data_IF_954486583010
#
_entry.id   IF_954486583010
#
_cell.length_a   1.000
_cell.length_b   1.000
_cell.length_c   1.000
_cell.angle_alpha   90.00
_cell.angle_beta   90.00
_cell.angle_gamma   90.00
#
_symmetry.space_group_name_H-M   'P 1'
#
loop_
_entity.id
_entity.type
_entity.pdbx_description
1 polymer ?
#
# COMPACT_ATOMS: atom_id res chain seq x y z
N UNK A 1 -231.55 -23.24 -85.90
CA UNK A 1 -231.28 -24.67 -85.00
C UNK A 1 -230.35 -25.40 -85.46
N UNK A 2 -230.22 -26.03 -83.89
CA UNK A 2 -229.37 -27.47 -84.01
C UNK A 2 -230.09 -28.35 -83.86
N UNK A 3 -230.04 -29.61 -84.83
CA UNK A 3 -230.98 -30.82 -85.46
C UNK A 3 -230.21 -31.59 -84.45
N UNK A 4 -230.45 -32.03 -83.41
CA UNK A 4 -230.05 -33.45 -82.53
C UNK A 4 -230.17 -34.36 -83.29
N UNK A 5 -229.67 -35.25 -83.97
CA UNK A 5 -229.90 -36.75 -84.36
C UNK A 5 -229.36 -37.11 -83.19
N UNK A 6 -230.59 -38.01 -82.07
CA UNK A 6 -230.60 -39.08 -81.60
C UNK A 6 -231.14 -40.03 -81.86
N UNK A 7 -230.20 -41.08 -82.61
CA UNK A 7 -230.51 -42.00 -83.08
C UNK A 7 -230.25 -43.25 -82.67
N UNK A 8 -231.33 -44.10 -81.59
CA UNK A 8 -230.43 -45.54 -81.22
C UNK A 8 -230.14 -46.46 -82.25
N UNK A 9 -229.28 -47.38 -81.62
CA UNK A 9 -228.77 -48.28 -82.48
C UNK A 9 -230.00 -49.49 -83.09
N UNK A 10 -230.69 -49.26 -83.00
CA UNK A 10 -232.38 -50.24 -83.70
C UNK A 10 -232.33 -49.59 -84.79
N UNK A 11 -231.73 -48.57 -85.05
CA UNK A 11 -232.95 -47.50 -86.37
C UNK A 11 -231.34 -47.22 -87.17
N UNK A 12 -230.09 -47.64 -87.12
CA UNK A 12 -229.17 -46.90 -87.96
C UNK A 12 -228.79 -48.27 -89.21
N UNK A 13 -228.55 -48.50 -89.94
CA UNK A 13 -228.23 -49.49 -91.25
C UNK A 13 -226.54 -49.83 -90.45
N UNK A 14 -226.00 -51.36 -90.84
CA UNK A 14 -225.20 -51.37 -90.93
C UNK A 14 -223.71 -50.97 -91.77
N UNK A 15 -224.09 -50.32 -92.25
CA UNK A 15 -222.96 -48.84 -93.10
C UNK A 15 -222.49 -48.45 -91.66
N UNK A 16 -222.64 -48.15 -90.33
CA UNK A 16 -222.63 -47.13 -89.18
C UNK A 16 -221.36 -47.92 -88.01
N UNK A 17 -220.49 -47.28 -87.91
CA UNK A 17 -219.65 -47.90 -86.95
C UNK A 17 -220.77 -47.39 -85.68
N UNK A 18 -220.43 -48.55 -84.75
CA UNK A 18 -221.15 -49.06 -83.66
C UNK A 18 -220.21 -48.85 -82.20
N UNK A 19 -218.95 -48.64 -82.76
CA UNK A 19 -217.77 -48.63 -81.41
C UNK A 19 -218.23 -47.41 -80.38
N UNK A 20 -218.40 -47.84 -79.31
CA UNK A 20 -218.47 -47.27 -78.00
C UNK A 20 -217.10 -46.54 -77.68
N UNK A 21 -217.09 -45.20 -77.33
CA UNK A 21 -215.98 -44.38 -77.17
C UNK A 21 -216.09 -44.43 -75.36
N UNK A 22 -215.74 -45.19 -74.80
CA UNK A 22 -215.68 -44.99 -73.62
C UNK A 22 -214.39 -43.80 -72.85
N UNK A 23 -214.88 -42.86 -72.90
CA UNK A 23 -214.36 -41.70 -72.24
C UNK A 23 -214.31 -41.74 -70.60
N UNK A 24 -212.71 -42.19 -70.20
CA UNK A 24 -212.05 -42.26 -68.81
C UNK A 24 -213.14 -41.23 -67.58
N UNK A 25 -213.79 -41.85 -66.78
CA UNK A 25 -214.30 -41.37 -65.92
C UNK A 25 -213.39 -39.81 -65.00
N UNK A 26 -213.94 -38.96 -64.53
CA UNK A 26 -213.45 -37.77 -64.26
C UNK A 26 -212.14 -38.52 -62.84
N UNK A 27 -212.61 -39.54 -61.97
CA UNK A 27 -211.68 -40.07 -60.92
C UNK A 27 -210.61 -40.50 -61.77
N UNK A 28 -210.79 -41.58 -62.92
CA UNK A 28 -209.70 -42.22 -63.63
C UNK A 28 -208.49 -40.88 -63.77
N UNK A 29 -208.88 -39.88 -63.92
CA UNK A 29 -207.76 -38.73 -64.36
C UNK A 29 -207.17 -38.21 -63.55
N UNK A 30 -208.04 -37.84 -61.96
CA UNK A 30 -208.06 -37.37 -60.72
C UNK A 30 -206.54 -38.43 -60.24
N UNK A 31 -207.05 -39.72 -60.72
CA UNK A 31 -206.42 -40.72 -60.09
C UNK A 31 -204.67 -41.03 -60.33
N UNK A 32 -204.57 -40.59 -61.55
CA UNK A 32 -203.66 -40.79 -62.39
C UNK A 32 -202.55 -39.39 -62.19
N UNK A 33 -202.99 -38.32 -62.07
CA UNK A 33 -202.27 -37.10 -61.89
C UNK A 33 -202.04 -37.05 -60.30
N UNK A 34 -202.77 -37.94 -59.67
CA UNK A 34 -202.50 -37.82 -57.83
C UNK A 34 -200.97 -38.65 -58.33
N UNK A 35 -200.94 -40.07 -58.62
CA UNK A 35 -199.99 -40.64 -58.43
C UNK A 35 -199.06 -40.30 -59.51
N UNK A 36 -199.05 -39.37 -60.48
CA UNK A 36 -198.01 -38.51 -61.48
C UNK A 36 -197.63 -37.46 -60.46
N UNK A 37 -198.02 -36.92 -59.36
CA UNK A 37 -197.81 -35.77 -58.50
C UNK A 37 -197.09 -36.23 -57.47
N UNK A 38 -197.35 -37.73 -56.53
CA UNK A 38 -196.53 -38.78 -56.33
C UNK A 38 -195.36 -38.84 -56.81
N UNK A 39 -195.16 -39.68 -57.84
CA UNK A 39 -193.91 -40.09 -58.29
C UNK A 39 -193.12 -38.32 -58.51
N UNK A 40 -193.25 -37.81 -59.00
CA UNK A 40 -193.03 -36.15 -59.11
C UNK A 40 -191.66 -35.73 -58.34
N UNK A 41 -193.01 -35.80 -56.48
CA UNK A 41 -191.72 -35.93 -54.98
C UNK A 41 -191.41 -36.60 -55.31
N UNK A 42 -191.32 -37.57 -55.29
CA UNK A 42 -190.79 -39.18 -54.69
C UNK A 42 -189.05 -38.69 -55.50
N UNK A 43 -189.58 -38.44 -57.01
CA UNK A 43 -188.44 -38.18 -58.02
C UNK A 43 -187.51 -36.94 -57.69
N UNK A 44 -188.18 -35.93 -56.95
CA UNK A 44 -187.49 -34.44 -56.45
C UNK A 44 -186.86 -34.93 -54.77
N UNK A 45 -187.60 -35.72 -54.31
CA UNK A 45 -186.88 -35.88 -52.77
C UNK A 45 -186.03 -36.93 -53.40
N UNK A 46 -185.15 -38.00 -54.13
CA UNK A 46 -184.35 -38.95 -54.70
C UNK A 46 -183.31 -37.64 -55.36
N UNK A 47 -183.60 -36.93 -56.04
CA UNK A 47 -182.71 -35.86 -56.29
C UNK A 47 -181.90 -35.07 -55.73
N UNK A 48 -182.96 -34.77 -54.31
CA UNK A 48 -182.42 -33.74 -53.02
C UNK A 48 -181.49 -34.23 -52.00
N UNK A 49 -181.73 -36.13 -52.13
CA UNK A 49 -181.08 -36.77 -51.29
C UNK A 49 -179.71 -36.89 -51.62
N UNK A 50 -179.44 -37.43 -53.23
CA UNK A 50 -178.24 -37.05 -53.90
C UNK A 50 -177.50 -36.56 -54.53
N UNK A 51 -178.19 -35.23 -54.63
CA UNK A 51 -177.64 -34.06 -54.21
C UNK A 51 -176.55 -33.61 -52.77
N UNK A 52 -177.38 -33.73 -51.70
CA UNK A 52 -176.81 -33.54 -50.26
C UNK A 52 -175.63 -34.90 -49.98
N UNK A 53 -176.00 -35.80 -50.82
CA UNK A 53 -174.97 -36.75 -51.00
C UNK A 53 -173.58 -36.61 -51.92
N UNK A 54 -173.55 -35.97 -52.98
CA UNK A 54 -172.47 -35.64 -53.68
C UNK A 54 -171.90 -34.24 -52.79
N UNK A 55 -173.06 -33.20 -52.08
CA UNK A 55 -172.54 -32.11 -51.05
C UNK A 55 -171.44 -32.55 -50.49
N UNK A 56 -171.95 -33.71 -49.23
CA UNK A 56 -171.50 -34.77 -48.36
C UNK A 56 -170.34 -35.06 -48.70
N UNK A 57 -169.96 -35.71 -50.04
CA UNK A 57 -168.81 -36.62 -50.77
C UNK A 57 -167.88 -35.79 -51.19
N UNK A 58 -168.36 -34.32 -51.60
CA UNK A 58 -167.42 -33.18 -52.60
C UNK A 58 -166.81 -32.41 -50.89
N UNK A 59 -167.36 -32.14 -50.09
CA UNK A 59 -166.69 -31.84 -48.51
C UNK A 59 -166.19 -32.99 -48.22
N UNK A 60 -166.25 -33.99 -47.62
CA UNK A 60 -165.17 -35.07 -47.34
C UNK A 60 -164.04 -35.09 -48.35
N UNK A 61 -164.27 -35.36 -49.72
CA UNK A 61 -163.00 -34.74 -50.34
C UNK A 61 -162.30 -33.81 -49.96
N UNK A 62 -162.66 -32.15 -50.36
CA UNK A 62 -162.18 -31.16 -49.90
C UNK A 62 -161.51 -31.25 -48.49
N UNK A 63 -162.05 -32.04 -47.86
CA UNK A 63 -161.24 -31.78 -45.97
C UNK A 63 -160.28 -33.41 -46.50
N UNK A 64 -160.21 -34.12 -46.92
CA UNK A 64 -159.23 -35.26 -46.88
C UNK A 64 -158.06 -34.65 -48.17
N UNK A 65 -158.44 -33.13 -48.92
CA UNK A 65 -157.22 -32.66 -49.69
C UNK A 65 -156.14 -31.89 -48.31
N UNK A 66 -157.25 -31.35 -47.38
CA UNK A 66 -156.55 -30.73 -46.56
C UNK A 66 -155.58 -31.55 -45.91
N UNK A 67 -155.80 -32.81 -45.33
CA UNK A 67 -155.49 -33.25 -44.59
C UNK A 67 -154.31 -34.22 -45.95
N UNK A 68 -153.93 -34.17 -46.43
CA UNK A 68 -153.13 -34.08 -47.45
C UNK A 68 -152.00 -33.46 -47.38
N UNK A 69 -152.61 -32.23 -48.10
CA UNK A 69 -151.82 -31.40 -47.69
C UNK A 69 -151.28 -30.84 -46.31
N UNK A 70 -152.16 -31.43 -45.75
CA UNK A 70 -151.02 -30.77 -43.96
C UNK A 70 -150.12 -31.71 -43.46
N UNK A 71 -150.77 -33.41 -44.15
CA UNK A 71 -149.35 -34.30 -43.84
C UNK A 71 -148.42 -34.27 -44.98
N UNK A 72 -148.36 -33.66 -46.08
CA UNK A 72 -147.04 -33.08 -46.96
C UNK A 72 -146.41 -32.15 -46.23
N UNK A 73 -146.98 -30.70 -45.42
CA UNK A 73 -145.97 -30.14 -45.15
C UNK A 73 -145.36 -30.55 -44.15
N UNK A 74 -146.08 -31.69 -43.04
CA UNK A 74 -145.29 -31.99 -42.24
C UNK A 74 -144.45 -32.98 -42.52
N UNK A 75 -144.40 -34.29 -43.46
CA UNK A 75 -143.05 -34.73 -44.01
C UNK A 75 -142.22 -33.88 -44.21
N UNK A 76 -142.60 -33.12 -45.13
CA UNK A 76 -141.72 -31.96 -45.83
C UNK A 76 -140.43 -31.27 -44.55
N UNK A 77 -141.42 -30.48 -43.49
CA UNK A 77 -140.87 -30.07 -42.31
C UNK A 77 -139.88 -30.83 -41.40
N UNK A 78 -140.65 -32.41 -41.20
CA UNK A 78 -139.50 -33.08 -40.67
C UNK A 78 -138.48 -33.61 -41.27
N UNK A 79 -138.36 -34.26 -42.87
CA UNK A 79 -137.07 -33.94 -43.49
C UNK A 79 -136.15 -32.99 -43.19
N UNK A 80 -136.68 -32.42 -43.30
CA UNK A 80 -135.20 -30.69 -42.85
C UNK A 80 -134.70 -30.61 -41.66
N UNK A 81 -136.05 -30.89 -41.13
CA UNK A 81 -135.30 -31.08 -39.43
C UNK A 81 -134.30 -32.67 -38.94
N UNK A 82 -134.57 -33.34 -39.94
CA UNK A 82 -133.94 -34.56 -39.71
C UNK A 82 -132.42 -34.42 -40.25
N UNK A 83 -132.26 -33.40 -41.96
CA UNK A 83 -131.00 -32.86 -42.50
C UNK A 83 -130.39 -31.94 -41.70
N UNK A 84 -131.25 -31.05 -40.81
CA UNK A 84 -130.60 -30.13 -39.87
C UNK A 84 -130.11 -30.66 -38.89
N UNK A 85 -130.27 -32.33 -38.15
CA UNK A 85 -129.95 -32.71 -37.07
C UNK A 85 -128.74 -33.74 -37.73
N UNK A 86 -128.62 -33.99 -38.79
CA UNK A 86 -127.31 -34.84 -39.42
C UNK A 86 -126.40 -33.96 -39.91
N UNK A 87 -126.42 -32.70 -40.41
CA UNK A 87 -125.54 -32.16 -40.98
C UNK A 87 -124.83 -31.22 -39.26
N UNK A 88 -125.87 -31.18 -38.45
CA UNK A 88 -125.17 -31.05 -36.89
C UNK A 88 -124.19 -32.22 -36.62
N UNK A 89 -124.83 -33.44 -36.73
CA UNK A 89 -124.04 -34.44 -35.91
C UNK A 89 -122.79 -34.73 -36.65
N UNK A 90 -122.55 -34.47 -38.14
CA UNK A 90 -121.30 -34.77 -39.04
C UNK A 90 -120.38 -33.36 -38.71
N UNK A 91 -120.82 -32.20 -38.20
CA UNK A 91 -120.14 -30.84 -37.62
C UNK A 91 -119.64 -32.05 -36.07
N UNK A 92 -120.15 -32.38 -35.32
CA UNK A 92 -120.10 -32.55 -34.01
C UNK A 92 -118.87 -33.61 -34.03
N UNK A 93 -118.87 -34.37 -34.75
CA UNK A 93 -118.42 -35.72 -35.22
C UNK A 93 -116.97 -35.20 -35.90
N UNK A 94 -116.78 -33.90 -36.75
CA UNK A 94 -115.62 -33.44 -37.08
C UNK A 94 -114.37 -32.79 -35.99
N UNK A 95 -115.56 -31.91 -35.00
CA UNK A 95 -115.09 -31.45 -34.19
C UNK A 95 -114.35 -32.10 -32.86
N UNK A 96 -115.20 -33.29 -32.51
CA UNK A 96 -114.76 -34.04 -32.03
C UNK A 96 -113.27 -35.07 -32.65
N UNK A 97 -113.41 -35.12 -33.73
CA UNK A 97 -111.97 -36.12 -34.49
C UNK A 97 -110.64 -34.67 -34.02
N UNK A 98 -110.91 -33.03 -34.67
CA UNK A 98 -110.16 -32.46 -34.69
C UNK A 98 -109.66 -32.47 -32.75
N UNK A 99 -110.54 -32.57 -32.20
CA UNK A 99 -109.74 -32.41 -30.32
C UNK A 99 -109.18 -33.32 -29.88
N UNK A 100 -109.96 -35.11 -30.82
CA UNK A 100 -108.93 -35.96 -30.56
C UNK A 100 -107.48 -35.54 -31.28
N UNK A 101 -106.83 -35.22 -31.91
CA UNK A 101 -106.27 -35.10 -32.83
C UNK A 101 -104.87 -34.19 -32.19
N UNK A 102 -105.57 -32.71 -31.65
CA UNK A 102 -105.15 -32.09 -31.26
C UNK A 102 -105.17 -32.92 -29.41
N UNK A 103 -105.42 -33.05 -29.14
CA UNK A 103 -104.77 -33.79 -27.33
C UNK A 103 -103.42 -34.48 -27.49
N UNK A 104 -104.08 -35.83 -29.12
CA UNK A 104 -103.04 -36.04 -29.07
C UNK A 104 -101.14 -35.60 -29.74
N UNK A 105 -101.69 -34.35 -30.34
CA UNK A 105 -100.44 -33.26 -30.51
C UNK A 105 -100.16 -32.82 -28.99
N UNK A 106 -101.04 -32.43 -28.08
CA UNK A 106 -100.53 -31.79 -27.12
C UNK A 106 -99.45 -32.25 -25.77
N UNK A 107 -100.14 -34.30 -25.92
CA UNK A 107 -99.66 -35.13 -24.94
C UNK A 107 -98.42 -35.58 -25.81
N UNK A 108 -97.59 -35.29 -27.14
CA UNK A 108 -96.55 -35.50 -27.44
C UNK A 108 -95.63 -34.35 -27.72
N UNK A 109 -95.84 -33.20 -27.11
CA UNK A 109 -95.19 -31.49 -26.49
C UNK A 109 -94.99 -31.78 -25.43
N UNK A 110 -96.17 -32.33 -24.58
CA UNK A 110 -95.62 -32.16 -23.23
C UNK A 110 -94.42 -33.40 -23.17
N UNK A 111 -94.72 -34.68 -23.72
CA UNK A 111 -93.14 -35.52 -23.19
C UNK A 111 -92.74 -34.92 -24.06
N UNK A 112 -91.94 -34.10 -25.13
CA UNK A 112 -90.61 -33.44 -25.46
C UNK A 112 -89.95 -32.52 -24.74
N UNK A 113 -91.77 -31.83 -24.07
CA UNK A 113 -91.21 -30.59 -22.91
C UNK A 113 -90.09 -31.19 -21.70
N UNK A 114 -91.00 -32.89 -21.13
CA UNK A 114 -90.65 -33.49 -20.16
C UNK A 114 -88.95 -34.06 -20.16
N UNK A 115 -88.87 -34.33 -21.73
CA UNK A 115 -87.30 -34.57 -21.97
C UNK A 115 -85.90 -33.85 -22.05
N UNK A 116 -87.05 -32.43 -23.00
CA UNK A 116 -86.18 -31.19 -22.76
C UNK A 116 -85.59 -30.76 -21.20
N UNK A 117 -86.66 -31.10 -20.40
CA UNK A 117 -86.22 -30.91 -19.01
C UNK A 117 -85.28 -31.26 -18.36
N UNK A 118 -85.57 -32.45 -18.62
CA UNK A 118 -84.67 -33.98 -18.11
C UNK A 118 -83.32 -33.78 -18.28
N UNK A 119 -83.07 -33.48 -19.70
CA UNK A 119 -81.95 -33.70 -20.19
C UNK A 119 -81.42 -32.07 -19.84
N UNK A 120 -82.28 -30.95 -19.53
CA UNK A 120 -81.66 -29.89 -18.94
C UNK A 120 -80.97 -29.74 -17.79
N UNK A 121 -81.57 -30.73 -16.59
CA UNK A 121 -81.41 -31.09 -15.28
C UNK A 121 -80.36 -31.84 -15.65
N UNK A 122 -80.33 -32.46 -16.28
CA UNK A 122 -78.56 -33.55 -16.33
C UNK A 122 -77.63 -32.30 -16.65
N UNK A 123 -77.80 -32.10 -17.30
CA UNK A 123 -76.47 -30.82 -18.06
C UNK A 123 -76.09 -29.87 -16.81
N UNK A 124 -76.89 -29.48 -16.27
CA UNK A 124 -76.95 -28.68 -14.59
C UNK A 124 -76.22 -29.45 -14.09
N UNK A 125 -76.71 -30.39 -13.83
CA UNK A 125 -76.12 -31.80 -12.44
C UNK A 125 -74.36 -31.66 -13.19
N UNK A 126 -74.15 -31.78 -14.37
CA UNK A 126 -73.17 -31.91 -15.17
C UNK A 126 -72.26 -30.82 -14.83
N UNK A 127 -72.73 -29.67 -14.80
CA UNK A 127 -71.69 -28.40 -15.44
C UNK A 127 -71.74 -28.10 -14.00
N UNK A 128 -72.54 -28.48 -12.33
CA UNK A 128 -72.30 -28.59 -11.26
C UNK A 128 -71.30 -29.07 -10.42
N UNK A 129 -70.83 -30.57 -10.86
CA UNK A 129 -69.80 -31.25 -10.51
C UNK A 129 -68.58 -31.02 -11.24
N UNK A 130 -68.92 -30.13 -12.62
CA UNK A 130 -67.37 -29.92 -13.28
C UNK A 130 -66.99 -28.57 -12.35
N UNK A 131 -67.66 -27.73 -12.02
CA UNK A 131 -67.34 -26.28 -11.07
C UNK A 131 -66.60 -26.73 -9.92
N UNK A 132 -67.46 -27.98 -8.99
CA UNK A 132 -66.51 -28.24 -8.24
C UNK A 132 -65.33 -28.63 -8.13
N UNK A 133 -65.64 -29.70 -9.08
CA UNK A 133 -64.35 -30.28 -9.70
C UNK A 133 -62.67 -28.82 -9.84
N UNK A 134 -63.15 -27.92 -10.71
CA UNK A 134 -62.02 -27.08 -10.60
C UNK A 134 -61.92 -25.81 -9.45
N UNK A 135 -62.92 -25.87 -8.67
CA UNK A 135 -62.41 -25.75 -7.39
C UNK A 135 -61.79 -26.11 -6.22
N UNK A 136 -62.11 -27.33 -6.11
CA UNK A 136 -61.15 -28.54 -5.57
C UNK A 136 -60.00 -28.29 -6.07
N UNK A 137 -59.66 -28.65 -7.79
CA UNK A 137 -58.05 -28.35 -8.29
C UNK A 137 -57.55 -26.91 -8.35
N UNK A 138 -58.52 -25.55 -8.01
CA UNK A 138 -57.68 -24.53 -7.83
C UNK A 138 -57.34 -24.62 -6.67
N UNK A 139 -58.18 -24.87 -5.72
CA UNK A 139 -58.00 -25.11 -3.99
C UNK A 139 -56.08 -25.76 -3.84
N UNK A 140 -56.13 -27.10 -4.47
CA UNK A 140 -55.30 -28.21 -4.69
C UNK A 140 -53.49 -27.22 -4.93
N UNK A 141 -53.95 -26.31 -6.16
CA UNK A 141 -52.66 -26.21 -6.56
C UNK A 141 -51.92 -24.65 -5.76
N UNK A 142 -52.83 -23.82 -5.18
CA UNK A 142 -52.73 -22.51 -4.36
C UNK A 142 -52.07 -23.43 -3.13
N UNK A 143 -52.36 -24.73 -2.84
CA UNK A 143 -51.92 -25.47 -1.90
C UNK A 143 -50.38 -25.59 -1.88
N UNK A 144 -50.20 -26.35 -3.80
CA UNK A 144 -48.80 -26.48 -3.79
C UNK A 144 -47.82 -25.49 -3.92
N UNK A 145 -48.67 -24.28 -4.92
CA UNK A 145 -47.99 -22.62 -4.47
C UNK A 145 -47.15 -22.30 -3.53
N UNK A 146 -47.92 -22.17 -2.41
CA UNK A 146 -47.53 -21.98 -0.99
C UNK A 146 -46.30 -23.20 -0.28
N UNK A 147 -46.44 -24.26 -1.16
CA UNK A 147 -45.49 -25.43 -0.46
C UNK A 147 -44.13 -24.87 -1.12
N UNK A 148 -44.35 -24.68 -2.80
CA UNK A 148 -43.39 -24.28 -3.40
C UNK A 148 -42.36 -23.06 -3.23
N UNK A 149 -43.06 -21.97 -2.77
CA UNK A 149 -42.73 -21.03 -2.27
C UNK A 149 -41.89 -21.27 -0.63
N UNK A 150 -42.64 -21.76 0.10
CA UNK A 150 -41.52 -21.87 1.20
C UNK A 150 -40.34 -23.02 1.51
N UNK A 151 -40.23 -23.59 0.30
CA UNK A 151 -39.16 -24.28 -0.41
C UNK A 151 -38.19 -23.82 -1.12
N UNK A 152 -38.69 -22.89 -1.63
CA UNK A 152 -37.51 -21.50 -2.36
C UNK A 152 -37.08 -20.54 -1.49
N UNK A 153 -37.69 -20.42 -0.52
CA UNK A 153 -37.55 -19.60 1.11
C UNK A 153 -36.13 -20.19 1.48
N UNK A 154 -36.56 -21.60 2.04
CA UNK A 154 -35.45 -21.94 2.48
C UNK A 154 -34.09 -22.44 1.73
N UNK A 155 -34.07 -22.39 0.39
CA UNK A 155 -33.38 -23.02 -0.41
C UNK A 155 -32.64 -21.29 -0.36
N UNK A 156 -32.84 -20.30 -0.80
CA UNK A 156 -32.57 -18.90 -0.38
C UNK A 156 -31.46 -18.94 1.08
N UNK A 157 -32.34 -19.45 2.10
CA UNK A 157 -31.99 -19.37 3.16
C UNK A 157 -30.27 -20.13 3.80
N UNK A 158 -30.28 -21.41 3.30
CA UNK A 158 -29.73 -22.37 2.95
C UNK A 158 -28.03 -22.19 1.92
N UNK A 159 -28.20 -21.29 1.35
CA UNK A 159 -27.34 -20.46 0.34
C UNK A 159 -26.74 -19.61 0.58
N UNK A 160 -27.74 -18.91 1.51
CA UNK A 160 -27.08 -17.21 2.30
C UNK A 160 -25.85 -18.22 3.70
N UNK A 161 -26.43 -19.25 4.18
CA UNK A 161 -25.45 -19.58 5.34
C UNK A 161 -24.46 -20.27 4.35
N UNK A 162 -24.48 -21.31 3.40
CA UNK A 162 -23.01 -21.72 2.95
C UNK A 162 -22.74 -20.63 1.85
N UNK A 163 -22.64 -19.74 2.03
CA UNK A 163 -21.58 -17.96 1.68
C UNK A 163 -21.32 -17.71 2.84
N UNK A 164 -21.69 -17.15 3.77
CA UNK A 164 -21.10 -17.05 5.11
C UNK A 164 -19.91 -18.17 5.47
N UNK A 165 -20.35 -19.38 6.06
CA UNK A 165 -19.25 -20.62 5.74
C UNK A 165 -18.52 -20.52 5.18
N UNK A 166 -18.52 -20.62 3.58
CA UNK A 166 -17.69 -19.99 2.70
C UNK A 166 -16.38 -19.08 3.12
N UNK A 167 -17.26 -17.56 3.31
CA UNK A 167 -16.34 -16.73 3.81
C UNK A 167 -15.72 -16.69 4.80
N UNK A 168 -15.99 -17.36 6.30
CA UNK A 168 -15.41 -17.80 7.51
C UNK A 168 -14.36 -18.91 6.98
N UNK A 169 -14.56 -19.73 6.39
CA UNK A 169 -13.82 -20.58 5.91
C UNK A 169 -12.45 -19.91 4.76
N UNK A 170 -12.90 -18.85 3.91
CA UNK A 170 -11.59 -18.01 3.61
C UNK A 170 -10.79 -17.36 4.35
N UNK A 171 -11.52 -16.94 5.30
CA UNK A 171 -10.94 -16.23 6.54
C UNK A 171 -9.75 -17.21 7.25
N UNK A 172 -10.32 -18.03 7.59
CA UNK A 172 -9.56 -18.92 8.21
C UNK A 172 -8.42 -19.15 7.24
N UNK A 173 -8.45 -19.61 6.06
CA UNK A 173 -6.91 -19.95 5.42
C UNK A 173 -6.00 -18.59 5.12
N UNK A 174 -6.71 -17.59 4.99
CA UNK A 174 -5.49 -16.45 5.03
C UNK A 174 -4.71 -16.19 6.85
N UNK A 175 -6.02 -16.58 7.60
CA UNK A 175 -5.29 -16.56 8.93
C UNK A 175 -4.09 -18.09 9.42
N UNK A 176 -4.61 -18.87 8.62
CA UNK A 176 -3.47 -20.09 8.38
C UNK A 176 -2.25 -20.23 7.73
N UNK A 177 -2.37 -18.85 6.69
CA UNK A 177 -1.13 -18.57 5.72
C UNK A 177 -0.43 -17.66 6.73
N UNK A 178 -0.88 -16.71 7.27
CA UNK A 178 -0.48 -16.06 8.33
C UNK A 178 0.49 -16.56 9.69
N UNK A 179 -0.04 -17.43 9.98
CA UNK A 179 1.00 -18.51 10.94
C UNK A 179 1.83 -19.65 10.39
N UNK A 180 1.75 -19.63 9.02
CA UNK A 180 2.66 -20.47 8.57
C UNK A 180 4.12 -19.52 7.90
N UNK A 181 3.74 -18.39 8.15
CA UNK A 181 4.80 -17.72 7.56
C UNK A 181 5.48 -17.03 9.22
N UNK A 182 4.91 -16.43 10.06
CA UNK A 182 4.74 -16.26 11.01
C UNK A 182 5.87 -17.75 11.51
N UNK A 183 5.54 -18.91 11.68
CA UNK A 183 6.35 -19.87 11.69
C UNK A 183 7.85 -20.12 11.14
N UNK A 184 7.64 -20.30 9.84
CA UNK A 184 8.36 -19.99 9.24
C UNK A 184 9.81 -19.47 9.16
N UNK A 185 9.55 -17.74 9.92
CA UNK A 185 10.10 -16.66 9.98
C UNK A 185 10.99 -17.20 11.61
N UNK A 186 10.00 -17.95 12.16
CA UNK A 186 10.26 -18.07 13.26
C UNK A 186 11.67 -19.42 13.45
N UNK A 187 11.01 -19.91 12.21
CA UNK A 187 12.25 -21.15 12.30
C UNK A 187 13.60 -20.88 11.67
N UNK A 188 13.97 -20.12 10.68
CA UNK A 188 15.06 -19.03 10.17
C UNK A 188 15.57 -18.30 11.34
N UNK A 189 15.09 -18.00 12.23
CA UNK A 189 15.31 -17.40 13.58
C UNK A 189 16.35 -18.41 14.25
N UNK A 190 15.83 -19.63 14.21
CA UNK A 190 16.57 -20.76 14.94
C UNK A 190 17.42 -21.36 14.40
N UNK A 191 17.49 -21.53 13.71
CA UNK A 191 18.38 -22.05 12.55
C UNK A 191 19.69 -20.74 12.37
N UNK A 192 19.36 -20.19 12.03
CA UNK A 192 20.43 -18.56 12.48
C UNK A 192 21.49 -19.01 13.87
N UNK A 193 20.32 -19.01 14.89
CA UNK A 193 20.72 -18.96 16.58
C UNK A 193 21.49 -20.35 16.72
N UNK A 194 21.29 -21.15 15.66
CA UNK A 194 21.75 -23.09 15.89
C UNK A 194 23.43 -22.84 15.61
N UNK A 195 23.04 -22.13 14.17
CA UNK A 195 24.38 -21.98 13.34
C UNK A 195 25.74 -20.88 14.38
N UNK A 196 24.77 -20.05 14.95
CA UNK A 196 25.57 -19.18 15.76
C UNK A 196 26.45 -20.12 17.29
N UNK A 197 25.75 -21.04 17.38
CA UNK A 197 26.16 -21.71 18.74
C UNK A 197 27.09 -22.52 18.22
N UNK A 198 27.30 -23.01 17.06
CA UNK A 198 27.95 -24.15 16.27
C UNK A 198 29.28 -23.46 15.86
N UNK A 199 29.36 -22.31 15.64
CA UNK A 199 30.39 -21.67 15.85
C UNK A 199 31.07 -21.54 16.69
N UNK A 200 30.25 -20.99 17.85
CA UNK A 200 30.99 -20.97 19.14
C UNK A 200 32.24 -21.44 19.79
N UNK A 201 32.07 -22.30 19.70
CA UNK A 201 33.67 -22.88 19.76
C UNK A 201 34.34 -22.65 19.13
N UNK A 202 34.49 -22.66 17.99
CA UNK A 202 35.69 -22.52 17.28
C UNK A 202 36.69 -20.31 17.62
N UNK A 203 35.76 -19.73 17.76
CA UNK A 203 35.38 -18.62 17.98
C UNK A 203 36.09 -17.90 19.29
N UNK A 204 35.87 -19.43 20.62
CA UNK A 204 36.11 -19.39 21.77
C UNK A 204 37.32 -19.78 21.53
N UNK A 205 38.52 -21.22 20.56
CA UNK A 205 39.56 -21.49 20.27
C UNK A 205 40.23 -20.07 19.68
N UNK A 206 39.94 -19.61 18.44
CA UNK A 206 40.59 -18.51 18.19
C UNK A 206 40.92 -17.66 19.26
N UNK A 207 40.21 -16.83 20.21
CA UNK A 207 40.17 -15.98 21.28
C UNK A 207 40.76 -16.91 22.16
N UNK A 208 40.77 -17.98 22.70
CA UNK A 208 42.00 -18.26 23.52
C UNK A 208 43.38 -18.47 23.18
N UNK A 209 43.06 -18.57 21.67
CA UNK A 209 45.11 -18.62 20.87
C UNK A 209 45.09 -17.48 21.20
N UNK A 210 44.60 -16.13 20.59
CA UNK A 210 44.87 -14.92 20.92
C UNK A 210 45.27 -14.24 22.09
N UNK A 211 44.64 -14.74 22.83
CA UNK A 211 45.27 -14.47 24.44
C UNK A 211 46.38 -15.15 24.76
N UNK A 212 46.71 -16.35 24.73
CA UNK A 212 47.96 -16.82 24.58
C UNK A 212 49.22 -16.72 23.84
N UNK A 213 48.62 -15.93 22.98
CA UNK A 213 49.49 -15.27 21.38
C UNK A 213 50.51 -13.69 22.33
N UNK A 214 49.09 -12.93 22.75
CA UNK A 214 49.67 -11.78 23.31
C UNK A 214 50.00 -11.92 24.60
N UNK A 215 49.68 -12.69 25.67
CA UNK A 215 50.69 -13.38 26.57
C UNK A 215 52.01 -13.58 26.09
N UNK A 216 52.75 -14.53 25.30
CA UNK A 216 54.00 -14.79 25.25
C UNK A 216 54.70 -13.11 24.25
N UNK A 217 53.92 -12.58 23.69
CA UNK A 217 54.23 -11.12 23.03
C UNK A 217 54.83 -9.96 24.48
N UNK A 218 53.53 -10.42 25.70
CA UNK A 218 54.05 -9.33 27.26
C UNK A 218 55.13 -10.14 27.47
N UNK A 219 55.79 -11.74 27.69
CA UNK A 219 56.65 -12.22 28.57
C UNK A 219 58.16 -11.85 27.59
N UNK A 220 57.84 -12.22 26.32
CA UNK A 220 59.38 -11.53 25.51
C UNK A 220 59.36 -9.79 25.51
N UNK A 221 58.54 -9.12 26.05
CA UNK A 221 58.62 -7.67 26.02
C UNK A 221 59.16 -7.61 27.53
N UNK A 222 58.82 -8.50 28.24
CA UNK A 222 59.23 -7.96 29.54
C UNK A 222 60.95 -8.14 29.25
N UNK A 223 61.24 -10.13 28.81
CA UNK A 223 62.33 -10.06 28.83
C UNK A 223 63.48 -9.29 28.10
N UNK A 224 62.66 -8.25 26.83
CA UNK A 224 63.80 -7.37 26.23
C UNK A 224 63.98 -5.78 27.19
N UNK A 225 62.92 -5.55 28.11
CA UNK A 225 63.16 -4.53 29.11
C UNK A 225 64.17 -4.84 30.34
N UNK A 226 64.12 -5.84 30.70
CA UNK A 226 64.75 -6.65 31.38
C UNK A 226 66.46 -6.37 30.61
N UNK A 227 66.54 -6.75 29.55
CA UNK A 227 67.95 -7.32 28.96
C UNK A 227 68.46 -5.69 28.73
N UNK A 228 67.14 -4.90 28.13
CA UNK A 228 67.74 -3.20 28.28
C UNK A 228 68.49 -2.91 29.64
N UNK A 229 67.53 -3.51 30.57
CA UNK A 229 67.61 -2.86 31.75
C UNK A 229 68.84 -2.95 32.57
N UNK A 230 69.57 -4.39 31.67
CA UNK A 230 71.08 -4.80 32.26
C UNK A 230 72.21 -3.90 31.35
N UNK A 231 71.94 -3.79 30.04
CA UNK A 231 72.71 -3.08 29.40
C UNK A 231 73.22 -1.42 29.30
N UNK A 232 71.71 -0.94 30.35
CA UNK A 232 71.93 0.12 30.72
C UNK A 232 72.53 0.20 31.93
N UNK A 233 72.88 -0.44 32.62
CA UNK A 233 73.50 -0.67 34.09
C UNK A 233 74.87 -0.76 33.57
N UNK A 234 75.16 -1.37 32.85
CA UNK A 234 76.73 -1.75 32.45
C UNK A 234 77.38 -0.66 31.51
N UNK A 235 76.26 -0.11 30.79
CA UNK A 235 76.92 1.26 30.24
C UNK A 235 76.95 2.47 31.10
N UNK A 236 76.32 2.20 31.95
CA UNK A 236 76.50 3.35 33.47
C UNK A 236 77.58 3.41 34.25
N UNK A 237 78.15 1.89 34.23
CA UNK A 237 79.52 1.31 34.50
C UNK A 237 80.70 2.14 33.65
N UNK A 238 80.42 1.85 32.46
CA UNK A 238 81.40 1.66 31.48
C UNK A 238 81.91 3.28 31.53
N UNK A 239 80.64 4.16 31.68
CA UNK A 239 80.75 6.02 31.52
C UNK A 239 81.28 6.13 32.81
N UNK A 240 81.17 5.64 33.98
CA UNK A 240 81.89 5.86 35.19
C UNK A 240 83.10 5.65 35.08
N UNK A 241 84.08 4.42 34.67
CA UNK A 241 85.35 3.97 34.39
C UNK A 241 85.83 5.20 33.20
N UNK A 242 85.10 5.46 32.52
CA UNK A 242 85.54 6.67 31.29
C UNK A 242 85.87 7.99 31.81
N UNK A 243 84.60 8.26 32.92
CA UNK A 243 85.07 9.30 33.62
C UNK A 243 85.80 9.38 34.39
N UNK A 244 86.46 8.67 35.12
CA UNK A 244 87.71 8.23 35.94
C UNK A 244 88.49 8.57 35.26
N UNK A 245 89.12 7.90 34.05
CA UNK A 245 90.18 7.97 33.21
C UNK A 245 90.40 9.50 32.43
N UNK A 246 88.81 9.99 32.27
CA UNK A 246 89.17 11.51 31.85
C UNK A 246 89.44 12.18 32.83
N UNK A 247 89.39 12.03 34.23
CA UNK A 247 89.70 13.06 35.55
C UNK A 247 91.35 13.03 35.25
N UNK A 248 91.63 11.74 35.74
CA UNK A 248 93.17 11.60 35.76
C UNK A 248 93.96 11.61 34.58
N UNK A 249 93.14 11.79 33.58
CA UNK A 249 94.37 12.39 32.11
C UNK A 249 94.33 14.18 32.61
N UNK A 250 92.96 14.67 32.87
CA UNK A 250 92.94 16.17 33.55
C UNK A 250 94.10 16.63 34.37
N UNK A 251 94.12 15.40 35.51
CA UNK A 251 95.32 15.65 36.15
C UNK A 251 96.74 15.41 36.02
N UNK A 252 97.01 14.56 34.84
CA UNK A 252 98.40 14.38 34.03
C UNK A 252 98.71 15.67 33.50
N UNK A 253 97.87 16.51 32.60
CA UNK A 253 97.74 17.37 31.94
C UNK A 253 98.27 18.37 32.65
N UNK A 254 97.07 18.57 33.77
CA UNK A 254 97.88 19.71 35.01
C UNK A 254 99.48 19.47 35.63
N UNK A 255 99.58 18.61 35.80
CA UNK A 255 101.35 17.74 36.29
C UNK A 255 102.43 18.05 34.96
N UNK A 256 101.80 17.85 33.74
CA UNK A 256 102.58 17.92 32.72
C UNK A 256 102.99 19.78 32.57
N UNK A 257 102.15 20.31 32.62
CA UNK A 257 101.68 21.83 32.46
C UNK A 257 102.73 22.57 33.93
N UNK A 258 102.66 21.94 35.25
CA UNK A 258 103.39 22.47 35.99
C UNK A 258 105.17 21.97 35.99
N UNK A 259 104.93 21.32 35.37
CA UNK A 259 106.43 20.43 34.99
C UNK A 259 107.38 21.17 33.85
N UNK A 260 106.51 21.70 32.97
CA UNK A 260 106.71 22.46 31.97
C UNK A 260 107.04 24.42 32.56
N UNK A 261 106.38 25.05 33.16
CA UNK A 261 106.09 25.73 33.81
C UNK A 261 107.99 25.96 35.18
N UNK A 262 107.83 24.64 35.77
CA UNK A 262 109.27 24.81 36.67
C UNK A 262 110.11 24.57 35.55
N UNK A 263 110.68 23.89 34.41
CA UNK A 263 111.40 23.68 33.39
C UNK A 263 111.74 25.42 32.90
N UNK A 264 110.68 26.20 32.49
CA UNK A 264 110.65 27.07 32.01
C UNK A 264 111.27 28.03 32.65
N UNK A 265 110.69 28.46 34.28
CA UNK A 265 111.94 29.24 35.09
C UNK A 265 113.30 28.81 35.32
N UNK A 266 113.39 27.23 35.41
CA UNK A 266 114.99 27.00 35.25
C UNK A 266 116.08 27.52 34.25
N UNK A 267 115.15 27.05 32.84
CA UNK A 267 116.13 27.86 31.91
C UNK A 267 115.89 29.19 31.70
N UNK A 268 115.15 29.84 32.52
CA UNK A 268 115.21 31.63 32.70
C UNK A 268 116.33 31.89 33.61
N UNK A 269 116.50 31.17 34.97
CA UNK A 269 117.42 31.06 35.71
C UNK A 269 118.76 30.97 35.03
N UNK A 270 118.85 29.90 34.51
CA UNK A 270 120.37 29.24 33.55
C UNK A 270 120.89 30.72 32.77
N UNK A 271 119.80 31.11 32.00
CA UNK A 271 120.08 32.14 30.87
C UNK A 271 120.98 33.30 31.99
N UNK A 272 119.91 33.95 33.41
CA UNK A 272 120.46 34.76 34.04
C UNK A 272 122.06 34.73 34.62
N UNK A 273 122.38 33.25 34.89
CA UNK A 273 123.81 32.72 35.27
C UNK A 273 124.27 32.86 34.33
N UNK A 274 124.30 32.54 32.94
CA UNK A 274 125.06 32.72 31.83
C UNK A 274 125.19 34.11 31.24
N UNK A 275 124.83 35.04 31.49
CA UNK A 275 124.38 36.34 30.97
C UNK A 275 125.70 37.16 32.41
N UNK A 276 125.48 37.01 33.72
CA UNK A 276 126.40 37.10 34.50
C UNK A 276 127.86 36.04 34.72
N UNK A 277 127.82 35.02 33.75
CA UNK A 277 129.54 35.05 33.58
C UNK A 277 129.75 35.56 32.31
N UNK A 278 129.28 36.33 31.31
CA UNK A 278 129.79 36.54 30.13
C UNK A 278 130.17 38.26 30.87
N UNK A 279 129.63 38.58 32.11
CA UNK A 279 129.71 39.80 32.28
C UNK A 279 131.19 39.33 33.21
N UNK A 280 131.41 39.21 34.03
CA UNK A 280 132.40 38.45 34.40
C UNK A 280 133.35 38.17 33.97
N UNK A 281 133.43 37.16 32.57
CA UNK A 281 134.52 37.09 31.34
C UNK A 281 135.08 38.44 31.29
N UNK A 282 133.96 39.26 30.41
CA UNK A 282 133.85 40.76 29.96
C UNK A 282 135.45 41.75 30.59
N UNK A 283 134.69 41.89 32.53
CA UNK A 283 135.28 42.81 33.29
C UNK A 283 136.52 41.93 33.39
N UNK A 284 137.15 40.27 32.86
CA UNK A 284 138.13 39.90 33.35
C UNK A 284 139.08 40.28 32.20
N UNK A 285 138.70 40.25 31.35
CA UNK A 285 139.01 40.61 29.67
C UNK A 285 139.97 41.90 29.48
N UNK A 286 139.19 42.93 30.38
CA UNK A 286 139.21 44.37 30.43
C UNK A 286 140.51 44.81 31.38
N UNK A 287 140.49 44.24 32.54
CA UNK A 287 141.65 43.97 33.88
C UNK A 287 143.04 43.45 33.62
N UNK A 288 142.47 42.74 32.52
CA UNK A 288 144.16 42.27 31.79
C UNK A 288 145.15 42.89 30.74
N UNK A 289 144.11 43.72 29.61
CA UNK A 289 144.42 44.68 29.02
C UNK A 289 144.88 45.75 29.41
N UNK A 290 144.34 46.38 30.76
CA UNK A 290 145.05 47.13 31.38
C UNK A 290 146.40 47.15 31.98
N UNK A 291 146.14 46.07 32.75
CA UNK A 291 147.47 45.22 33.18
C UNK A 291 148.70 45.94 32.55
N UNK A 292 148.81 44.92 31.37
CA UNK A 292 149.85 45.09 30.24
C UNK A 292 150.11 46.33 30.18
N UNK A 293 149.46 47.45 29.34
CA UNK A 293 149.76 48.56 29.08
C UNK A 293 150.72 49.32 30.58
N UNK A 294 150.48 48.93 31.32
CA UNK A 294 151.31 49.99 33.04
C UNK A 294 152.53 49.11 32.36
N UNK A 295 152.64 47.95 32.47
CA UNK A 295 153.69 47.14 32.61
C UNK A 295 155.21 48.14 31.21
N UNK A 296 154.64 48.28 30.01
CA UNK A 296 155.25 48.67 28.92
C UNK A 296 155.43 50.21 29.14
N UNK A 297 154.50 51.03 29.84
CA UNK A 297 154.92 52.22 30.28
C UNK A 297 155.90 52.32 31.07
N UNK A 298 155.84 51.24 32.27
CA UNK A 298 156.86 51.77 33.14
C UNK A 298 158.86 51.00 32.50
N UNK A 299 158.67 49.97 31.35
CA UNK A 299 159.87 49.21 31.43
C UNK A 299 160.12 50.41 30.23
N UNK A 300 159.59 51.07 29.44
CA UNK A 300 159.93 52.19 28.72
C UNK A 300 160.70 53.39 29.43
N UNK A 301 160.25 53.69 30.60
CA UNK A 301 160.91 54.79 31.24
C UNK A 301 162.05 54.32 32.10
N UNK A 302 162.10 53.23 33.00
CA UNK A 302 163.02 52.63 33.62
C UNK A 302 164.64 52.76 32.78
N UNK A 303 164.53 52.11 31.33
CA UNK A 303 165.26 52.04 30.40
C UNK A 303 165.92 52.98 30.01
N UNK A 304 165.07 53.72 30.04
CA UNK A 304 165.10 55.30 29.11
C UNK A 304 164.92 54.89 27.31
N UNK A 305 163.96 54.45 27.28
CA UNK A 305 163.67 53.85 26.02
C UNK A 305 163.06 55.17 25.18
N UNK A 306 163.63 55.16 23.68
CA UNK A 306 163.36 56.72 23.11
C UNK A 306 163.51 56.00 21.73
N UNK A 307 163.38 56.98 20.50
CA UNK A 307 163.39 56.88 19.22
C UNK A 307 164.86 57.26 18.44
N UNK A 308 165.58 56.80 17.93
CA UNK A 308 166.82 57.11 17.12
C UNK A 308 166.11 56.35 15.54
N UNK A 309 166.85 57.21 14.69
CA UNK A 309 166.56 56.75 13.45
C UNK A 309 165.90 55.32 13.15
N UNK A 310 164.94 56.02 13.56
CA UNK A 310 163.20 55.10 13.43
C UNK A 310 163.34 53.80 14.07
N UNK A 311 164.13 53.34 14.90
CA UNK A 311 163.88 52.22 15.84
C UNK A 311 163.44 52.78 17.23
N UNK A 312 163.08 51.57 17.92
CA UNK A 312 162.81 51.98 19.41
C UNK A 312 164.50 51.24 19.93
N UNK A 313 165.32 52.66 20.48
CA UNK A 313 166.63 52.33 21.06
C UNK A 313 166.72 52.26 23.12
N UNK A 314 167.52 52.11 23.83
CA UNK A 314 167.64 52.22 25.02
C UNK A 314 168.45 53.37 25.66
N UNK A 315 168.92 53.60 26.58
CA UNK A 315 169.72 55.01 27.08
C UNK A 315 170.84 54.72 26.59
N UNK A 316 171.53 53.82 26.22
CA UNK A 316 172.84 53.85 25.06
C UNK A 316 173.17 53.49 23.86
N UNK A 317 171.86 53.72 23.05
CA UNK A 317 171.92 53.49 21.85
C UNK A 317 171.47 52.24 21.01
N UNK A 318 171.30 51.18 21.65
CA UNK A 318 171.03 49.74 21.37
C UNK A 318 169.79 49.80 20.64
N UNK A 319 169.48 49.05 19.78
CA UNK A 319 167.83 48.73 19.53
C UNK A 319 167.21 47.54 20.80
N UNK A 320 166.03 47.77 21.09
CA UNK A 320 165.04 47.14 21.96
C UNK A 320 164.39 46.20 20.98
N UNK A 321 164.70 44.94 21.94
CA UNK A 321 164.35 43.77 20.50
C UNK A 321 162.52 43.78 20.99
N UNK A 322 161.70 43.49 19.92
CA UNK A 322 160.28 43.17 20.74
C UNK A 322 159.31 44.32 20.65
N UNK A 323 159.79 45.82 20.22
CA UNK A 323 159.81 46.94 20.61
C UNK A 323 159.89 47.69 19.06
N UNK A 324 158.70 48.08 18.39
CA UNK A 324 158.83 49.05 17.15
C UNK A 324 157.87 50.24 17.43
N UNK A 325 158.82 51.14 16.28
CA UNK A 325 158.73 52.27 15.77
C UNK A 325 156.81 52.22 14.82
N UNK A 326 155.76 53.21 15.21
CA UNK A 326 154.88 53.31 14.46
C UNK A 326 154.45 54.79 14.87
N UNK A 327 154.07 56.07 13.57
CA UNK A 327 154.03 56.83 13.67
C UNK A 327 155.14 58.12 14.27
N UNK A 328 156.21 57.50 15.02
CA UNK A 328 157.00 58.17 15.93
C UNK A 328 156.85 57.55 17.19
N UNK A 329 155.73 57.00 17.84
CA UNK A 329 155.89 56.30 19.09
C UNK A 329 155.94 55.08 19.07
N UNK A 330 156.42 55.11 20.32
CA UNK A 330 156.96 53.84 20.77
C UNK A 330 156.19 52.35 20.83
N UNK A 331 156.30 51.36 20.15
CA UNK A 331 154.61 50.49 20.25
C UNK A 331 155.55 49.11 21.25
N UNK A 332 154.72 48.38 22.32
CA UNK A 332 155.57 47.31 23.04
C UNK A 332 154.72 46.15 22.32
N UNK A 333 155.76 45.27 22.49
CA UNK A 333 155.36 43.58 22.13
C UNK A 333 153.94 43.21 22.31
N UNK A 334 152.72 43.86 22.66
CA UNK A 334 151.92 43.57 23.09
C UNK A 334 150.60 44.45 21.73
N UNK A 335 151.12 45.31 20.75
CA UNK A 335 150.95 46.37 20.00
C UNK A 335 150.17 47.82 20.90
N UNK A 336 150.45 47.96 22.03
CA UNK A 336 150.25 48.71 23.09
C UNK A 336 151.17 50.19 22.65
N UNK A 337 150.82 51.80 22.39
CA UNK A 337 151.12 52.82 22.04
C UNK A 337 151.54 52.96 23.26
N UNK A 338 152.98 53.75 23.30
CA UNK A 338 153.71 54.25 24.64
C UNK A 338 154.07 55.64 23.77
N UNK A 339 154.46 56.61 24.70
CA UNK A 339 154.91 57.67 24.71
C UNK A 339 156.14 58.09 24.71
N UNK A 340 156.80 59.31 24.34
CA UNK A 340 158.55 59.56 24.26
C UNK A 340 158.74 60.37 25.73
N UNK A 341 159.08 60.12 26.29
CA UNK A 341 159.44 61.09 27.49
C UNK A 341 159.72 62.48 27.32
N UNK A 342 159.35 63.76 27.46
CA UNK A 342 159.63 64.94 26.71
C UNK A 342 160.56 65.12 28.43
N UNK A 343 161.42 66.28 28.39
CA UNK A 343 161.94 67.31 29.66
C UNK A 343 161.00 68.38 29.57
N UNK A 344 159.85 68.17 30.61
CA UNK A 344 159.78 69.95 31.21
C UNK A 344 158.89 69.91 32.45
N UNK A 345 158.81 70.86 33.09
CA UNK A 345 158.98 70.78 34.52
C UNK A 345 157.55 71.01 35.11
N UNK A 346 157.42 70.54 36.56
CA UNK A 346 156.51 70.60 37.35
C UNK A 346 155.42 72.10 37.58
N UNK A 347 154.29 71.23 37.47
CA UNK A 347 153.04 72.12 38.06
C UNK A 347 152.11 70.93 38.80
N UNK A 348 152.56 70.88 40.02
CA UNK A 348 151.35 70.32 41.01
C UNK A 348 150.19 71.23 41.84
N UNK A 349 148.60 71.34 41.00
CA UNK A 349 147.96 72.46 41.46
C UNK A 349 146.94 71.55 42.92
N UNK A 350 147.77 71.64 43.93
CA UNK A 350 146.46 71.22 44.52
C UNK A 350 145.93 72.17 45.42
N UNK A 351 144.27 71.90 45.64
CA UNK A 351 143.49 72.82 46.11
C UNK A 351 142.67 72.76 47.61
N UNK A 352 143.59 73.01 48.64
CA UNK A 352 143.29 72.62 49.91
C UNK A 352 141.81 72.55 50.30
N UNK A 353 141.48 71.95 51.15
CA UNK A 353 139.94 71.35 52.20
C UNK A 353 139.25 70.56 51.06
N UNK A 354 138.70 69.28 51.78
CA UNK A 354 138.07 68.39 50.68
C UNK A 354 136.80 68.18 50.42
N UNK A 355 136.13 67.01 50.06
CA UNK A 355 135.12 66.86 49.36
C UNK A 355 134.65 67.66 48.16
N UNK A 356 134.52 67.42 46.45
CA UNK A 356 132.93 67.04 46.35
C UNK A 356 132.91 66.29 45.18
N UNK A 357 132.20 65.95 44.35
CA UNK A 357 130.92 65.21 44.86
C UNK A 357 130.31 63.93 44.05
N UNK A 358 129.63 62.84 43.63
CA UNK A 358 129.71 62.45 42.60
C UNK A 358 128.25 62.83 42.04
N UNK A 359 128.04 62.71 40.86
CA UNK A 359 126.85 62.76 40.17
C UNK A 359 125.59 61.60 40.40
N UNK A 360 124.50 61.26 41.31
CA UNK A 360 123.41 60.59 40.85
C UNK A 360 123.11 61.23 39.55
N UNK A 361 122.18 61.01 39.04
CA UNK A 361 121.27 61.43 37.98
C UNK A 361 119.75 59.95 38.34
N UNK A 362 118.98 60.65 38.91
CA UNK A 362 117.81 60.24 39.41
C UNK A 362 116.94 60.26 38.07
N UNK A 363 116.24 59.38 37.64
CA UNK A 363 114.67 59.59 36.84
C UNK A 363 113.61 58.41 37.78
N UNK A 364 112.36 58.68 38.26
CA UNK A 364 111.41 57.86 38.54
C UNK A 364 109.89 58.58 37.50
N UNK A 365 109.06 57.09 38.14
CA UNK A 365 107.57 57.35 37.95
C UNK A 365 107.65 56.31 36.62
N UNK A 366 106.26 55.60 36.88
CA UNK A 366 105.12 55.72 37.74
C UNK A 366 104.22 55.03 37.27
N UNK A 367 102.93 54.66 38.73
CA UNK A 367 101.51 53.68 38.33
C UNK A 367 101.18 52.63 37.81
N UNK A 368 101.39 51.51 38.77
CA UNK A 368 100.59 51.29 39.83
C UNK A 368 98.83 51.51 39.41
N UNK A 369 98.64 50.11 39.33
CA UNK A 369 97.22 49.58 40.05
C UNK A 369 96.67 48.02 39.87
N UNK A 370 96.97 47.10 40.76
CA UNK A 370 96.23 47.07 41.86
C UNK A 370 94.30 46.72 41.82
N UNK A 371 93.61 45.72 42.22
CA UNK A 371 93.80 44.84 43.09
C UNK A 371 92.45 43.28 43.25
N UNK A 372 93.07 42.58 43.61
CA UNK A 372 92.18 41.67 44.48
C UNK A 372 91.24 40.69 43.07
N UNK A 373 91.25 39.36 43.81
CA UNK A 373 90.66 38.53 44.57
C UNK A 373 88.81 38.49 44.84
N UNK A 374 87.85 37.67 45.37
CA UNK A 374 88.19 36.10 45.32
C UNK A 374 86.91 35.61 45.52
N UNK A 375 87.27 34.10 45.53
CA UNK A 375 86.27 33.49 46.30
C UNK A 375 84.68 33.36 46.18
N UNK A 376 83.60 32.64 45.49
CA UNK A 376 83.30 30.97 45.20
C UNK A 376 82.28 31.22 44.96
N UNK A 377 81.49 29.21 45.07
CA UNK A 377 81.35 28.54 45.40
C UNK A 377 80.93 26.91 44.84
N UNK A 378 80.92 25.96 45.65
CA UNK A 378 79.78 24.88 45.09
C UNK A 378 78.81 25.06 45.59
N UNK A 379 77.53 23.93 45.26
CA UNK A 379 77.28 23.06 43.70
C UNK A 379 75.81 22.40 44.52
N UNK A 380 75.38 21.63 43.80
CA UNK A 380 74.50 19.90 43.67
C UNK A 380 73.37 20.47 44.01
N UNK A 381 72.35 19.52 43.92
CA UNK A 381 72.22 18.41 42.71
C UNK A 381 71.07 17.59 42.66
N UNK A 382 70.00 17.44 41.52
CA UNK A 382 69.19 16.67 41.19
C UNK A 382 67.87 16.52 42.53
N UNK A 383 66.83 15.47 42.00
CA UNK A 383 66.68 14.24 40.99
C UNK A 383 64.86 14.11 41.18
N UNK A 384 64.41 13.59 40.20
CA UNK A 384 63.03 12.33 39.53
C UNK A 384 62.03 12.64 39.62
N UNK A 385 61.25 12.19 39.16
CA UNK A 385 60.14 11.81 38.94
C UNK A 385 58.42 12.09 39.26
N UNK A 386 57.94 12.31 37.68
CA UNK A 386 56.67 12.14 37.24
C UNK A 386 55.95 10.87 38.52
N UNK A 387 54.62 11.50 38.83
CA UNK A 387 53.69 10.59 38.88
C UNK A 387 51.96 11.76 38.30
N UNK A 388 51.50 10.70 38.37
CA UNK A 388 49.77 11.30 37.79
C UNK A 388 48.57 11.97 38.78
N UNK A 389 48.00 12.77 38.48
CA UNK A 389 46.69 12.68 38.95
C UNK A 389 45.21 13.70 37.74
N UNK A 390 44.30 12.84 37.84
CA UNK A 390 43.10 13.51 37.05
C UNK A 390 42.65 15.03 38.00
N UNK A 391 42.18 15.22 36.88
CA UNK A 391 40.87 16.53 37.15
C UNK A 391 39.95 16.66 35.76
N UNK A 392 38.54 16.62 36.54
CA UNK A 392 37.32 16.67 35.57
C UNK A 392 36.99 17.59 34.48
N UNK A 393 36.92 17.06 33.33
CA UNK A 393 36.18 17.71 32.21
C UNK A 393 34.64 17.21 32.42
N UNK A 394 33.44 18.41 32.75
CA UNK A 394 32.24 18.48 32.76
C UNK A 394 31.08 17.42 31.73
N UNK A 395 30.15 17.22 32.49
CA UNK A 395 28.93 15.98 32.08
C UNK A 395 28.45 16.63 30.58
N UNK A 396 28.11 18.43 30.33
CA UNK A 396 27.36 18.95 29.67
C UNK A 396 28.57 18.88 28.18
N UNK A 397 30.01 19.19 28.38
CA UNK A 397 30.57 18.89 26.75
C UNK A 397 30.69 18.01 26.02
N UNK A 398 30.54 16.45 26.59
CA UNK A 398 30.30 15.00 26.14
C UNK A 398 29.14 14.84 25.56
N UNK A 399 27.65 15.80 25.62
CA UNK A 399 26.69 15.77 25.24
C UNK A 399 26.10 16.15 24.13
N UNK A 400 26.70 17.49 23.57
CA UNK A 400 27.05 18.21 22.59
C UNK A 400 27.89 18.02 21.33
N UNK A 401 29.16 16.76 21.70
CA UNK A 401 29.55 16.08 20.46
C UNK A 401 28.84 15.37 19.97
N UNK A 402 27.78 14.50 20.63
CA UNK A 402 26.77 13.49 20.29
C UNK A 402 25.89 13.98 18.92
N UNK A 403 25.42 15.32 18.70
CA UNK A 403 24.52 15.74 17.89
C UNK A 403 25.07 15.61 16.46
N UNK A 404 26.15 15.73 16.01
CA UNK A 404 26.93 16.13 14.56
C UNK A 404 27.21 14.66 14.00
N UNK A 405 26.86 13.80 14.10
CA UNK A 405 27.13 12.88 12.76
C UNK A 405 26.20 11.47 13.15
N UNK A 406 24.91 10.98 12.28
CA UNK A 406 24.56 10.32 12.44
C UNK A 406 24.62 9.61 11.06
N UNK A 407 25.59 8.89 10.59
CA UNK A 407 25.92 8.33 9.51
C UNK A 407 26.62 6.83 9.79
N UNK A 408 26.32 5.51 9.72
CA UNK A 408 27.33 4.70 9.72
C UNK A 408 26.71 4.11 8.47
N UNK A 409 27.91 3.48 7.94
CA UNK A 409 27.84 3.07 6.12
C UNK A 409 26.90 1.70 6.23
N UNK A 410 25.96 1.49 5.49
CA UNK A 410 25.21 0.44 5.47
C UNK A 410 25.02 0.05 3.65
N UNK A 411 25.82 -0.81 3.14
CA UNK A 411 26.05 -1.56 1.57
C UNK A 411 24.70 -2.34 1.81
N UNK A 412 23.89 -1.98 0.39
CA UNK A 412 22.97 -2.82 -0.33
C UNK A 412 22.27 -2.02 -1.34
N UNK A 413 22.61 -2.60 -2.51
CA UNK A 413 21.92 -1.55 -3.35
C UNK A 413 20.58 -2.88 -3.72
N UNK A 414 19.52 -2.40 -3.92
CA UNK A 414 18.79 -2.14 -4.89
C UNK A 414 17.18 -1.22 -5.21
N UNK A 415 16.83 -0.68 -5.74
CA UNK A 415 16.05 -0.17 -6.88
C UNK A 415 14.32 -0.14 -6.39
N UNK A 416 14.14 0.87 -7.56
CA UNK A 416 12.43 1.26 -7.21
C UNK A 416 11.51 1.56 -6.76
N UNK A 417 11.64 2.72 -5.83
CA UNK A 417 10.65 3.39 -5.76
C UNK A 417 9.80 4.76 -6.95
N UNK A 418 8.69 4.01 -7.43
CA UNK A 418 7.62 4.90 -8.05
C UNK A 418 6.27 4.63 -7.52
N UNK A 419 6.04 5.69 -6.70
CA UNK A 419 4.55 6.18 -5.79
C UNK A 419 3.66 6.51 -6.82
N UNK A 420 2.42 5.75 -7.49
CA UNK A 420 1.84 6.72 -8.36
C UNK A 420 0.07 5.93 -7.99
N UNK A 421 -0.58 6.69 -7.61
CA UNK A 421 -2.30 6.55 -6.76
C UNK A 421 -2.80 6.74 -7.92
N UNK A 422 -3.49 5.57 -8.38
CA UNK A 422 -4.44 6.18 -8.93
C UNK A 422 -5.88 5.38 -8.79
N UNK A 423 -6.65 5.70 -8.80
CA UNK A 423 -8.54 5.57 -8.90
C UNK A 423 -9.23 4.10 -8.73
N UNK A 424 -9.57 3.39 -7.39
CA UNK A 424 -10.78 2.60 -7.65
C UNK A 424 -11.50 3.30 -8.25
N UNK A 425 -12.46 2.54 -8.89
CA UNK A 425 -13.27 2.69 -10.10
C UNK A 425 -14.52 1.96 -10.14
N UNK A 426 -15.62 2.15 -9.20
CA UNK A 426 -16.56 1.13 -8.77
C UNK A 426 -17.31 1.43 -9.71
N UNK A 427 -18.07 0.22 -10.72
CA UNK A 427 -19.21 0.18 -11.90
C UNK A 427 -19.95 -0.81 -11.22
N UNK A 428 -20.82 -0.04 -10.29
CA UNK A 428 -22.04 -1.37 -10.68
C UNK A 428 -23.20 -1.41 -11.91
N UNK A 429 -23.38 -2.54 -12.37
CA UNK A 429 -24.47 -2.99 -13.41
C UNK A 429 -25.21 -3.75 -12.91
N UNK A 430 -26.44 -3.47 -12.06
CA UNK A 430 -27.98 -3.90 -11.57
C UNK A 430 -28.69 -4.05 -12.78
N UNK A 431 -29.17 -5.08 -13.47
CA UNK A 431 -30.80 -4.72 -14.15
C UNK A 431 -30.64 -4.19 -15.32
N UNK A 432 -31.06 -4.79 -16.44
CA UNK A 432 -32.31 -4.36 -16.98
C UNK A 432 -32.90 -5.69 -17.92
N UNK A 433 -33.54 -6.30 -17.22
CA UNK A 433 -34.43 -7.79 -17.52
C UNK A 433 -35.74 -7.08 -17.83
N UNK A 434 -36.13 -7.10 -19.26
CA UNK A 434 -37.47 -6.59 -20.05
C UNK A 434 -37.33 -7.48 -21.84
N UNK A 435 -38.35 -7.26 -22.62
CA UNK A 435 -39.74 -7.83 -22.05
C UNK A 435 -40.39 -8.90 -22.90
N UNK A 436 -41.27 -9.25 -22.19
CA UNK A 436 -41.92 -10.35 -23.28
C UNK A 436 -42.76 -9.61 -24.10
N UNK A 437 -42.85 -9.79 -25.23
CA UNK A 437 -44.01 -9.36 -26.63
C UNK A 437 -44.98 -10.59 -25.73
N UNK A 438 -46.21 -9.32 -26.17
CA UNK A 438 -47.55 -10.31 -25.92
C UNK A 438 -48.16 -9.88 -27.54
N UNK A 439 -48.82 -10.47 -28.19
CA UNK A 439 -49.41 -10.21 -29.28
C UNK A 439 -51.03 -10.25 -28.97
N UNK A 440 -51.81 -9.89 -29.54
CA UNK A 440 -53.53 -9.75 -30.01
C UNK A 440 -53.91 -10.55 -30.66
#
# INVERSE_FOLDING_TARGET
MAHWLNADADRVSDKFDKTEVTIPSTDQLVSELSLANVSLQSVKTDQSTKQKANDDAQSALNAAAQVLATAQRDVNTKTASAKTANDNLTKTQSELANLQSQSKTDQALQKQAQANFDSFAADVTTKQANVKKAQDNLTAEQGRLAIAQADLDKANQALSDAKNVLAQKQQTVENDKAALKADNDKLAQLQAKLADLQNAPKLLATAQQAVKDAQKTLDDAQSGLTAATNKLNDLKKTAAIAQTAVDTAKQKVTDATKIQSDAQEALTQAKNELAALQQKEALAKQVAEQQAKLAAEKEAKDNGYHVENNNVVDSKGNNVQGWTVKNGQMIDPNNAVIEQSKPETTNVTVNGKGEVKPQTIVNTKGNVQTQAKSTSTKAVTATTAQAATTVNQTREQYKQQLKSNSQLPQTGNDNNAILSLAGVAMVTMLGLFGIKKREY
#
